data_IF_828977084663
#
_entry.id   IF_828977084663
#
_cell.length_a   1.000
_cell.length_b   1.000
_cell.length_c   1.000
_cell.angle_alpha   90.00
_cell.angle_beta   90.00
_cell.angle_gamma   90.00
#
_symmetry.space_group_name_H-M   'P 1'
#
loop_
_entity.id
_entity.type
_entity.pdbx_description
1 polymer ?
#
# COMPACT_ATOMS: atom_id res chain seq x y z
N UNK A 1 0.00 -34.96 11.29
CA UNK A 1 -0.07 -33.81 11.86
C UNK A 1 -0.97 -32.94 11.57
N UNK A 2 -1.91 -32.02 11.65
CA UNK A 2 -2.65 -31.52 11.64
C UNK A 2 -2.47 -29.89 11.49
N UNK A 3 -2.12 -29.52 10.60
CA UNK A 3 -2.33 -27.74 10.21
C UNK A 3 -3.17 -26.81 10.43
N UNK A 4 -2.87 -26.51 11.66
CA UNK A 4 -3.96 -24.66 11.91
C UNK A 4 -3.96 -24.29 10.78
N UNK A 5 -5.33 -23.87 10.72
CA UNK A 5 -5.19 -22.35 9.66
C UNK A 5 -5.03 -21.60 10.31
N UNK A 6 -3.83 -20.64 10.60
CA UNK A 6 -3.71 -19.39 10.82
C UNK A 6 -4.57 -18.36 10.23
N UNK A 7 -5.48 -17.91 11.25
CA UNK A 7 -6.36 -16.69 10.32
C UNK A 7 -5.35 -15.85 9.91
N UNK A 8 -5.48 -15.25 8.86
CA UNK A 8 -4.49 -13.92 8.39
C UNK A 8 -5.14 -12.91 9.26
N UNK A 9 -5.70 -12.63 10.76
CA UNK A 9 -6.25 -11.73 11.96
C UNK A 9 -4.74 -11.17 12.54
N UNK A 10 -5.54 -9.53 11.95
CA UNK A 10 -4.46 -8.94 12.94
C UNK A 10 -5.01 -8.98 14.54
N UNK A 11 -3.62 -9.28 15.30
CA UNK A 11 -4.06 -9.58 16.70
C UNK A 11 -4.15 -8.55 17.47
N UNK A 12 -4.89 -7.29 18.80
CA UNK A 12 -4.25 -6.66 19.51
C UNK A 12 -3.81 -5.18 18.29
N UNK A 13 -4.09 -4.85 17.94
CA UNK A 13 -3.89 -3.63 17.03
C UNK A 13 -4.74 -3.31 16.73
N UNK A 14 -6.14 -2.96 17.03
CA UNK A 14 -7.36 -2.21 16.83
C UNK A 14 -6.81 -1.11 16.41
N UNK A 15 -6.42 -0.63 17.69
CA UNK A 15 -6.41 1.05 17.91
C UNK A 15 -5.70 1.83 16.61
N UNK A 16 -4.68 0.80 16.41
CA UNK A 16 -3.41 1.41 15.44
C UNK A 16 -3.83 1.33 14.39
N UNK A 17 -5.10 0.19 13.82
CA UNK A 17 -5.61 0.26 12.77
C UNK A 17 -6.37 0.82 12.21
N UNK A 18 -7.02 1.23 13.74
CA UNK A 18 -8.54 2.90 13.68
C UNK A 18 -8.02 3.75 13.19
N UNK A 19 -6.78 4.50 13.98
CA UNK A 19 -6.02 5.64 13.58
C UNK A 19 -5.21 5.65 12.38
N UNK A 20 -4.63 4.71 11.80
CA UNK A 20 -4.26 4.54 9.91
C UNK A 20 -5.72 4.66 9.48
N UNK A 21 -6.91 3.98 9.69
CA UNK A 21 -8.42 4.04 8.64
C UNK A 21 -9.10 5.39 9.12
N UNK A 22 -8.82 6.21 10.04
CA UNK A 22 -9.19 7.80 10.38
C UNK A 22 -8.17 8.61 9.40
N UNK A 23 -7.12 8.37 9.60
CA UNK A 23 -5.72 9.18 8.59
C UNK A 23 -6.53 8.97 7.25
N UNK A 24 -6.82 7.60 6.88
CA UNK A 24 -6.87 7.04 5.52
C UNK A 24 -8.44 8.63 4.67
N UNK A 25 -9.37 8.08 5.54
CA UNK A 25 -10.47 8.89 5.37
C UNK A 25 -10.41 11.03 5.46
N UNK A 26 -9.80 10.80 6.20
CA UNK A 26 -9.30 12.68 6.09
C UNK A 26 -8.38 13.08 4.74
N UNK A 27 -7.42 11.78 4.52
CA UNK A 27 -6.49 12.09 3.28
C UNK A 27 -7.41 12.23 2.00
N UNK A 28 -8.62 11.42 1.86
CA UNK A 28 -9.96 11.33 0.92
C UNK A 28 -10.74 13.21 1.28
N UNK A 29 -10.82 13.37 2.26
CA UNK A 29 -11.66 14.46 2.40
C UNK A 29 -10.82 15.97 1.92
N UNK A 30 -9.55 15.85 2.69
CA UNK A 30 -8.89 17.31 2.36
C UNK A 30 -7.87 17.29 0.94
N UNK A 31 -7.76 15.65 0.74
CA UNK A 31 -7.13 16.25 -0.47
C UNK A 31 -5.55 16.35 -0.83
N UNK A 32 -5.09 15.69 0.75
CA UNK A 32 -3.85 16.39 1.31
C UNK A 32 -3.30 14.99 1.08
N UNK A 33 -1.53 14.80 0.76
CA UNK A 33 -1.18 14.01 1.64
C UNK A 33 -0.70 13.62 2.60
N UNK A 34 -0.82 12.30 3.51
CA UNK A 34 -0.50 12.40 5.03
C UNK A 34 0.82 10.98 4.99
N UNK A 35 1.57 11.25 5.43
CA UNK A 35 2.45 10.19 5.80
C UNK A 35 2.31 9.08 6.98
N UNK A 36 2.51 8.06 7.53
CA UNK A 36 2.33 7.04 8.33
C UNK A 36 3.33 6.67 8.61
N UNK A 37 4.49 6.88 9.77
CA UNK A 37 5.78 5.73 10.12
C UNK A 37 5.00 5.11 11.31
N UNK A 38 5.41 3.46 11.15
CA UNK A 38 5.57 2.61 11.83
C UNK A 38 6.48 2.10 12.52
N UNK A 39 6.80 2.65 13.78
CA UNK A 39 8.56 2.01 14.86
C UNK A 39 8.24 0.79 15.30
N UNK A 40 8.73 -0.02 15.74
CA UNK A 40 9.30 -1.21 16.50
C UNK A 40 10.11 -2.09 16.21
N UNK A 41 10.04 -3.22 17.12
CA UNK A 41 11.09 -4.15 16.95
C UNK A 41 10.71 -5.27 15.67
N UNK A 42 11.74 -5.87 15.09
CA UNK A 42 11.71 -6.81 14.63
C UNK A 42 10.53 -7.78 14.35
N UNK A 43 9.63 -8.17 13.94
CA UNK A 43 8.47 -9.66 13.97
C UNK A 43 7.57 -9.01 14.85
N UNK A 44 7.04 -7.54 15.14
CA UNK A 44 6.11 -7.72 15.68
C UNK A 44 4.70 -6.98 15.34
N UNK A 45 4.81 -7.48 13.82
CA UNK A 45 3.73 -7.48 12.97
C UNK A 45 3.71 -5.83 12.20
N UNK A 46 4.23 -5.14 12.42
CA UNK A 46 4.60 -3.69 11.33
C UNK A 46 4.06 -3.74 10.17
N UNK A 47 4.80 -4.73 9.37
CA UNK A 47 4.22 -4.79 7.94
C UNK A 47 2.69 -5.79 7.78
N UNK A 48 2.63 -6.11 8.59
CA UNK A 48 1.15 -7.06 8.42
C UNK A 48 -0.01 -5.51 9.02
N UNK A 49 0.43 -5.25 9.95
CA UNK A 49 -0.09 -3.71 10.50
C UNK A 49 -0.75 -2.91 9.12
N UNK A 50 0.52 -2.51 8.29
CA UNK A 50 0.37 -2.03 6.95
C UNK A 50 -0.14 -2.47 5.71
N UNK A 51 -0.74 -3.55 5.70
CA UNK A 51 -0.87 -4.22 5.06
C UNK A 51 -2.67 -4.16 5.23
N UNK A 52 -2.78 -4.72 6.35
CA UNK A 52 -4.21 -4.37 6.59
C UNK A 52 -5.00 -3.09 5.92
N UNK A 53 -4.59 -2.17 5.78
CA UNK A 53 -4.76 -0.58 4.98
C UNK A 53 -5.26 -1.14 3.53
N UNK A 54 -4.71 -2.24 2.68
CA UNK A 54 -4.58 -2.93 1.34
C UNK A 54 -6.63 -3.52 1.23
N UNK A 55 -6.46 -3.96 2.28
CA UNK A 55 -8.36 -4.58 2.11
C UNK A 55 -9.11 -3.20 1.88
N UNK A 56 -9.13 -2.38 2.56
CA UNK A 56 -10.24 -1.10 2.54
C UNK A 56 -9.97 -0.45 1.54
N UNK A 57 -8.62 0.23 0.74
CA UNK A 57 -7.96 0.80 -0.28
C UNK A 57 -8.62 -0.04 -1.59
N UNK A 58 -8.42 -1.42 -1.22
CA UNK A 58 -9.21 -2.15 -2.80
C UNK A 58 -10.62 -1.97 -2.77
N UNK A 59 -11.27 -2.00 -1.63
CA UNK A 59 -12.54 -1.86 -1.86
C UNK A 59 -12.97 -0.12 -2.15
N UNK A 60 -12.08 0.32 -1.74
CA UNK A 60 -12.48 1.92 -2.66
C UNK A 60 -11.92 1.96 -3.91
N UNK A 61 -12.05 1.14 -4.79
CA UNK A 61 -11.45 1.15 -6.24
C UNK A 61 -9.82 1.76 -6.27
N UNK A 62 -9.30 2.25 -5.02
CA UNK A 62 -8.16 2.85 -4.69
C UNK A 62 -6.95 1.50 -5.49
N UNK A 63 -5.75 2.41 -5.66
CA UNK A 63 -4.44 1.75 -5.61
C UNK A 63 -3.68 1.58 -4.12
N UNK A 64 -3.27 0.30 -4.32
CA UNK A 64 -2.67 0.00 -3.47
C UNK A 64 -1.00 -0.60 -3.78
N UNK A 65 0.32 0.57 -3.39
CA UNK A 65 1.14 -0.32 -4.08
C UNK A 65 1.92 -0.52 -2.84
N UNK A 66 3.79 -1.23 -2.72
CA UNK A 66 4.44 -1.43 -1.84
C UNK A 66 5.77 -1.64 -2.65
N UNK A 67 6.79 -1.41 -1.46
CA UNK A 67 7.95 -0.66 -1.91
C UNK A 67 8.80 -1.67 -0.55
N UNK A 68 9.53 -2.37 -1.11
CA UNK A 68 10.55 -3.38 -0.04
C UNK A 68 11.77 -2.63 -0.10
N UNK A 69 12.32 -2.21 0.84
CA UNK A 69 13.81 -1.99 1.16
C UNK A 69 14.14 -3.23 1.42
N UNK A 70 14.68 -4.37 0.81
CA UNK A 70 15.51 -5.92 1.28
C UNK A 70 16.83 -5.34 1.42
N UNK A 71 17.23 -6.18 2.16
CA UNK A 71 19.09 -6.29 2.95
C UNK A 71 19.81 -6.33 2.20
N UNK A 72 19.50 -6.95 0.92
CA UNK A 72 20.52 -7.82 -0.11
C UNK A 72 20.63 -7.40 -1.34
N UNK A 73 19.97 -5.58 -1.26
CA UNK A 73 19.94 -4.76 -2.09
C UNK A 73 19.98 -3.56 -1.84
N UNK A 74 21.45 -3.61 -1.31
CA UNK A 74 21.81 -1.96 -0.83
C UNK A 74 21.82 -1.46 -2.07
N UNK A 75 22.30 -1.64 -3.11
CA UNK A 75 23.59 -1.02 -4.14
C UNK A 75 22.29 0.05 -5.02
N UNK A 76 20.95 -0.19 -4.84
CA UNK A 76 20.13 0.76 -5.41
C UNK A 76 19.53 1.50 -4.60
N UNK A 77 19.81 2.98 -4.86
CA UNK A 77 18.86 3.73 -4.97
C UNK A 77 17.71 3.89 -4.94
N UNK A 78 16.20 4.11 -3.90
CA UNK A 78 15.29 4.33 -4.43
C UNK A 78 14.67 3.01 -4.58
N UNK A 79 15.16 1.42 -4.95
CA UNK A 79 14.71 0.42 -5.12
C UNK A 79 12.95 0.23 -5.29
N UNK A 80 12.60 0.62 -3.57
CA UNK A 80 11.44 0.21 -3.15
C UNK A 80 10.62 1.13 -3.78
N UNK A 81 10.97 2.33 -4.10
CA UNK A 81 9.98 3.20 -5.02
C UNK A 81 9.65 2.90 -6.00
N UNK A 82 10.83 2.41 -6.84
CA UNK A 82 10.58 1.67 -8.02
C UNK A 82 10.08 0.78 -8.45
N UNK A 83 9.95 -0.36 -7.26
CA UNK A 83 9.34 -1.37 -7.15
C UNK A 83 7.57 -1.20 -7.03
N UNK A 84 7.51 -0.29 -6.36
CA UNK A 84 5.84 -0.32 -5.86
C UNK A 84 5.41 0.96 -6.93
N UNK A 85 6.57 1.94 -7.96
CA UNK A 85 5.30 1.58 -8.74
C UNK A 85 5.17 1.37 -10.07
N UNK A 86 6.46 0.22 -10.05
CA UNK A 86 6.52 -0.92 -11.32
C UNK A 86 4.88 -1.09 -10.77
N UNK A 87 4.82 -2.17 -9.56
CA UNK A 87 3.69 -2.47 -9.60
C UNK A 87 2.22 -1.80 -9.94
N UNK A 88 2.02 -0.69 -9.57
CA UNK A 88 0.92 0.55 -10.04
C UNK A 88 0.79 0.51 -11.18
N UNK A 89 2.32 0.32 -12.51
CA UNK A 89 1.58 -0.10 -13.81
C UNK A 89 1.67 -0.94 -14.27
N UNK A 90 1.28 -2.07 -13.51
CA UNK A 90 0.87 -3.11 -14.09
C UNK A 90 -0.30 -3.54 -13.73
N UNK A 91 -0.62 -2.90 -12.31
CA UNK A 91 -2.61 -2.41 -12.00
C UNK A 91 -2.97 -1.96 -12.50
N UNK A 92 -2.34 -0.72 -13.34
CA UNK A 92 -3.16 0.30 -14.59
C UNK A 92 -3.23 -0.43 -15.73
N UNK A 93 -1.96 -0.96 -16.02
CA UNK A 93 -2.41 -1.49 -17.49
C UNK A 93 -2.86 -2.93 -17.78
N UNK A 94 -3.20 -4.13 -16.51
CA UNK A 94 -3.97 -5.03 -16.29
C UNK A 94 -5.83 -4.67 -16.69
N UNK A 95 -6.36 -3.36 -16.18
CA UNK A 95 -7.71 -3.36 -16.29
C UNK A 95 -8.16 -3.08 -17.20
N UNK A 96 -7.25 -3.01 -18.43
CA UNK A 96 -8.10 -2.54 -20.04
C UNK A 96 -7.54 -1.45 -21.01
N UNK A 97 -8.13 -1.06 -21.78
CA UNK A 97 -7.65 -0.06 -22.73
C UNK A 97 -8.31 1.06 -22.07
N UNK A 98 -9.35 1.24 -21.52
CA UNK A 98 -10.14 2.50 -21.11
C UNK A 98 -8.91 3.28 -20.06
N UNK A 99 -8.48 3.03 -18.95
CA UNK A 99 -8.12 3.18 -17.99
C UNK A 99 -6.86 3.16 -18.18
N UNK A 100 -6.45 2.35 -19.01
CA UNK A 100 -5.36 2.72 -19.32
C UNK A 100 -4.40 4.29 -20.35
N UNK A 101 -5.64 4.49 -20.90
CA UNK A 101 -5.98 6.04 -21.69
C UNK A 101 -6.24 6.87 -20.60
N UNK A 102 -7.11 7.02 -20.02
CA UNK A 102 -7.46 7.70 -18.40
C UNK A 102 -6.08 8.30 -18.08
N UNK A 103 -5.02 7.16 -17.63
CA UNK A 103 -4.01 7.47 -17.02
C UNK A 103 -3.12 8.18 -17.32
N UNK A 104 -2.62 7.86 -19.04
CA UNK A 104 -1.64 8.29 -20.05
C UNK A 104 -2.01 9.87 -20.11
N UNK A 105 -3.77 10.33 -20.11
CA UNK A 105 -3.77 11.61 -20.58
C UNK A 105 -3.93 12.60 -19.19
N UNK A 106 -4.32 11.37 -18.20
CA UNK A 106 -3.50 12.43 -16.52
C UNK A 106 -2.58 12.79 -16.86
N UNK A 107 -1.59 12.00 -16.49
CA UNK A 107 0.14 11.91 -16.68
C UNK A 107 0.37 12.58 -17.72
N UNK A 108 0.44 12.89 -19.32
CA UNK A 108 0.57 14.08 -19.99
C UNK A 108 -0.03 15.55 -19.59
N UNK A 109 -0.98 15.50 -18.55
CA UNK A 109 -1.59 17.00 -18.45
C UNK A 109 -1.16 17.57 -17.31
N UNK A 110 -0.56 16.87 -16.54
CA UNK A 110 0.93 16.94 -15.06
C UNK A 110 1.77 17.59 -15.91
N UNK A 111 2.12 17.52 -16.81
CA UNK A 111 3.42 18.25 -17.64
C UNK A 111 3.25 19.36 -18.41
#
# INVERSE_FOLDING_TARGET
MKKIPLNDKLYGRDEELKMMKNILNKTREQERLQIITITGFSGIGKSTLALELQKQIKNDDGHFIIGKYDQLNRSTPYSAISDALEDMVKQITSKGQEEFLTWKNKFLKSF
#
